data_IF_312398152249
#
_entry.id   IF_312398152249
#
_cell.length_a   1.000
_cell.length_b   1.000
_cell.length_c   1.000
_cell.angle_alpha   90.00
_cell.angle_beta   90.00
_cell.angle_gamma   90.00
#
_symmetry.space_group_name_H-M   'P 1'
#
loop_
_entity.id
_entity.type
_entity.pdbx_description
1 polymer ?
#
# COMPACT_ATOMS: atom_id res chain seq x y z
N UNK A 1 2.63 22.76 -3.56
CA UNK A 1 3.22 20.67 -3.50
C UNK A 1 2.09 20.64 -2.71
N UNK A 2 0.86 20.00 -2.69
CA UNK A 2 0.39 19.28 -1.51
C UNK A 2 0.38 17.92 -1.90
N UNK A 3 0.47 16.91 -1.00
CA UNK A 3 0.32 15.24 -1.24
C UNK A 3 -0.93 15.06 -0.96
N UNK A 4 -1.72 14.42 -1.55
CA UNK A 4 -3.10 13.34 -1.06
C UNK A 4 -2.69 12.12 -0.37
N UNK A 5 -2.86 12.12 0.73
CA UNK A 5 -3.36 11.46 1.87
C UNK A 5 -4.21 10.03 1.47
N UNK A 6 -4.31 9.03 2.41
CA UNK A 6 -5.22 8.11 2.86
C UNK A 6 -5.21 7.89 4.07
N UNK A 7 -6.36 8.26 4.35
CA UNK A 7 -6.82 7.95 6.17
C UNK A 7 -7.71 6.35 6.29
N UNK A 8 -6.37 5.57 6.78
CA UNK A 8 -7.02 4.26 6.72
C UNK A 8 -8.43 3.98 8.09
N UNK A 9 -8.05 5.68 8.83
CA UNK A 9 -8.84 5.04 9.83
C UNK A 9 -10.38 5.65 9.23
N UNK A 10 -10.49 6.21 8.47
CA UNK A 10 -12.15 5.89 7.52
C UNK A 10 -12.36 4.79 7.01
N UNK A 11 -11.37 3.65 6.97
CA UNK A 11 -11.83 2.51 6.48
C UNK A 11 -12.25 1.86 7.40
N UNK A 12 -11.01 1.64 8.43
CA UNK A 12 -11.35 0.32 9.81
C UNK A 12 -10.69 1.54 11.18
N UNK A 13 -11.21 1.21 11.99
CA UNK A 13 -10.77 1.99 13.58
C UNK A 13 -10.18 1.27 13.89
N UNK A 14 -9.99 0.00 14.00
CA UNK A 14 -9.22 -1.31 14.52
C UNK A 14 -7.90 -1.38 13.06
N UNK A 15 -6.76 -0.17 13.22
CA UNK A 15 -5.63 -0.17 12.04
C UNK A 15 -4.58 -1.86 12.44
N UNK A 16 -5.11 -2.47 13.42
CA UNK A 16 -4.55 -3.92 13.30
C UNK A 16 -4.81 -4.73 12.43
N UNK A 17 -6.22 -4.42 11.55
CA UNK A 17 -6.98 -5.54 10.53
C UNK A 17 -7.15 -4.25 9.31
N UNK A 18 -6.32 -3.39 9.13
CA UNK A 18 -5.60 -2.97 7.63
C UNK A 18 -4.96 -2.62 7.50
N UNK A 19 -4.45 -3.04 6.23
CA UNK A 19 -3.21 -2.12 5.33
C UNK A 19 -3.98 -2.08 3.60
N UNK A 20 -2.69 -0.80 3.12
CA UNK A 20 -2.20 -0.28 1.88
C UNK A 20 -1.53 -0.51 1.51
N UNK A 21 -1.83 -1.03 -0.02
CA UNK A 21 -0.47 -1.39 -1.18
C UNK A 21 -0.45 -0.60 -1.52
N UNK A 22 0.40 0.78 -2.15
CA UNK A 22 0.43 1.84 -2.78
C UNK A 22 1.93 1.65 -2.96
N UNK A 23 1.54 2.13 -4.72
CA UNK A 23 3.25 2.45 -5.15
C UNK A 23 3.99 4.21 -4.77
N UNK A 24 3.16 4.72 -4.22
CA UNK A 24 3.39 5.79 -3.27
C UNK A 24 3.74 6.21 -2.11
N UNK A 25 4.78 6.22 -1.63
CA UNK A 25 5.25 6.58 0.00
C UNK A 25 4.38 7.72 0.76
N UNK A 26 3.93 8.42 -0.04
CA UNK A 26 2.76 9.66 0.50
C UNK A 26 1.65 9.45 0.52
N UNK A 27 1.06 8.23 -0.14
CA UNK A 27 -0.49 7.60 0.21
C UNK A 27 -0.40 7.67 1.55
N UNK A 28 0.54 6.97 2.41
CA UNK A 28 0.16 6.37 3.51
C UNK A 28 1.00 7.01 3.99
N UNK A 29 1.39 7.98 4.03
CA UNK A 29 2.04 8.88 5.04
C UNK A 29 1.86 8.83 6.46
N UNK A 30 0.55 9.09 6.84
CA UNK A 30 -0.20 9.06 8.27
C UNK A 30 -0.37 7.44 8.98
N UNK A 31 0.11 6.56 8.06
CA UNK A 31 -0.70 5.23 8.52
C UNK A 31 0.78 4.25 8.30
N UNK A 32 2.02 5.04 8.68
CA UNK A 32 3.02 4.20 7.40
C UNK A 32 3.13 2.95 7.71
N UNK A 33 2.89 2.56 9.33
CA UNK A 33 3.09 0.69 9.35
C UNK A 33 2.31 0.13 8.74
N UNK A 34 1.13 0.62 8.44
CA UNK A 34 -0.11 0.37 7.44
C UNK A 34 0.25 -0.34 6.04
N UNK A 35 1.18 0.56 5.66
CA UNK A 35 1.49 0.78 4.30
C UNK A 35 2.75 -0.58 3.79
N UNK A 36 2.49 -1.36 2.58
CA UNK A 36 3.09 -1.98 1.94
C UNK A 36 3.30 -1.35 0.66
N UNK A 37 4.38 -1.39 0.45
CA UNK A 37 5.76 -0.74 -0.51
C UNK A 37 5.45 -1.26 -1.41
N UNK A 38 4.47 -1.24 -2.91
CA UNK A 38 5.05 -2.33 -4.48
C UNK A 38 5.12 -1.21 -5.40
N UNK A 39 5.87 -2.04 -6.05
CA UNK A 39 6.80 -1.22 -7.46
C UNK A 39 5.40 -0.66 -8.49
N UNK A 40 5.42 0.22 -9.29
CA UNK A 40 4.64 1.09 -10.08
C UNK A 40 4.84 -0.41 -10.94
N UNK A 41 3.73 -0.16 -11.81
CA UNK A 41 3.41 -1.27 -12.99
C UNK A 41 3.52 -0.20 -14.13
N UNK A 42 4.46 -0.43 -15.44
CA UNK A 42 4.10 0.37 -16.68
C UNK A 42 5.08 -0.63 -17.98
N UNK A 43 3.48 -1.84 -17.87
CA UNK A 43 3.39 -1.90 -18.99
C UNK A 43 4.56 -3.44 -18.92
N UNK A 44 5.00 -3.73 -18.19
CA UNK A 44 5.87 -4.97 -18.32
C UNK A 44 4.72 -6.18 -17.89
N UNK A 45 5.08 -7.29 -19.03
CA UNK A 45 4.17 -8.86 -19.16
C UNK A 45 4.96 -9.48 -17.91
N UNK A 46 6.14 -9.26 -17.97
CA UNK A 46 6.55 -9.82 -16.77
C UNK A 46 6.64 -9.32 -15.48
N UNK A 47 6.14 -8.43 -14.99
CA UNK A 47 6.10 -7.65 -13.36
C UNK A 47 5.17 -8.90 -12.55
N UNK A 48 5.85 -9.33 -11.36
CA UNK A 48 5.80 -10.66 -10.59
C UNK A 48 5.21 -9.56 -9.50
N UNK A 49 5.26 -8.44 -8.92
CA UNK A 49 5.33 -7.57 -7.98
C UNK A 49 4.02 -7.49 -6.66
N UNK A 50 2.93 -8.57 -7.75
CA UNK A 50 1.75 -8.33 -6.76
C UNK A 50 2.12 -10.29 -6.69
N UNK A 51 2.60 -11.23 -6.93
CA UNK A 51 3.10 -12.47 -6.67
C UNK A 51 3.66 -12.76 -5.44
N UNK A 52 4.33 -11.48 -5.48
CA UNK A 52 5.94 -11.21 -4.64
C UNK A 52 5.14 -11.26 -3.20
N UNK A 53 4.18 -10.71 -2.98
CA UNK A 53 3.46 -10.02 -2.05
C UNK A 53 2.90 -10.94 -1.49
N UNK A 54 2.49 -12.60 -1.84
CA UNK A 54 1.77 -13.63 -1.20
C UNK A 54 2.52 -14.51 -0.20
N UNK A 55 3.60 -14.18 0.10
CA UNK A 55 4.08 -15.35 1.20
C UNK A 55 4.23 -14.19 2.27
N UNK A 56 3.61 -13.18 2.41
CA UNK A 56 3.44 -12.07 3.45
C UNK A 56 2.04 -12.16 3.78
N UNK A 57 1.13 -12.20 2.86
CA UNK A 57 -0.39 -12.44 3.04
C UNK A 57 -1.09 -13.22 3.36
N UNK A 58 -0.34 -14.20 3.15
CA UNK A 58 -0.82 -16.01 3.61
C UNK A 58 -1.03 -16.29 5.04
#
# INVERSE_FOLDING_TARGET
NGSYVKDLSVVDADLSRVCLVDNSPASYAINQANGIPIEGWINDPHDECLLDLLPMLD
#
